data_IF_673005609530
#
_entry.id   IF_673005609530
#
_cell.length_a   1.000
_cell.length_b   1.000
_cell.length_c   1.000
_cell.angle_alpha   90.00
_cell.angle_beta   90.00
_cell.angle_gamma   90.00
#
_symmetry.space_group_name_H-M   'P 1'
#
loop_
_entity.id
_entity.type
_entity.pdbx_description
1 polymer ?
#
# COMPACT_ATOMS: atom_id res chain seq x y z
N UNK A 1 27.98 -11.16 -10.95
CA UNK A 1 26.79 -12.03 -10.00
C UNK A 1 25.55 -11.53 -10.41
N UNK A 2 24.76 -12.03 -10.73
CA UNK A 2 23.26 -11.82 -11.32
C UNK A 2 22.84 -12.13 -9.53
N UNK A 3 22.11 -10.92 -9.09
CA UNK A 3 21.32 -10.68 -8.14
C UNK A 3 20.16 -11.33 -8.40
N UNK A 4 19.90 -12.54 -7.91
CA UNK A 4 18.77 -13.55 -7.99
C UNK A 4 17.88 -12.85 -6.91
N UNK A 5 16.90 -12.11 -7.27
CA UNK A 5 16.01 -11.51 -6.30
C UNK A 5 15.22 -11.98 -5.09
N UNK A 6 15.05 -12.06 -3.84
CA UNK A 6 14.85 -12.90 -2.99
C UNK A 6 13.16 -13.43 -3.23
N UNK A 7 12.72 -14.55 -2.72
CA UNK A 7 11.54 -14.61 -3.13
C UNK A 7 10.44 -13.52 -2.68
N UNK A 8 10.92 -13.47 -1.25
CA UNK A 8 9.88 -12.21 -0.74
C UNK A 8 9.70 -10.78 -0.57
N UNK A 9 11.02 -10.91 -1.53
CA UNK A 9 10.87 -9.04 -2.76
C UNK A 9 9.75 -8.93 -3.76
N UNK A 10 10.39 -10.52 -4.52
CA UNK A 10 8.92 -10.85 -5.53
C UNK A 10 7.97 -10.48 -4.98
N UNK A 11 7.49 -11.20 -4.34
CA UNK A 11 6.07 -11.37 -3.13
C UNK A 11 5.59 -10.19 -2.98
N UNK A 12 6.52 -9.33 -2.33
CA UNK A 12 6.26 -7.45 -1.76
C UNK A 12 5.75 -6.69 -3.41
N UNK A 13 6.94 -7.38 -4.72
CA UNK A 13 6.17 -7.08 -5.46
C UNK A 13 5.07 -6.95 -6.47
N UNK A 14 4.58 -7.80 -6.44
CA UNK A 14 3.79 -8.73 -6.60
C UNK A 14 2.05 -7.66 -5.61
N UNK A 15 2.34 -7.65 -4.47
CA UNK A 15 1.22 -7.30 -3.56
C UNK A 15 1.10 -6.06 -3.87
N UNK A 16 2.62 -4.91 -4.18
CA UNK A 16 2.45 -3.81 -4.34
C UNK A 16 1.37 -3.44 -5.49
N UNK A 17 2.53 -4.09 -6.59
CA UNK A 17 1.36 -4.02 -8.24
C UNK A 17 -0.04 -4.04 -7.91
N UNK A 18 -0.63 -5.40 -6.87
CA UNK A 18 -2.14 -5.02 -6.99
C UNK A 18 -2.83 -4.74 -6.06
N UNK A 19 -2.29 -3.65 -5.17
CA UNK A 19 -2.39 -2.45 -4.25
C UNK A 19 -2.88 -1.87 -5.34
N UNK A 20 -1.85 -0.83 -5.96
CA UNK A 20 -2.02 0.01 -6.59
C UNK A 20 -3.02 -0.27 -7.90
N UNK A 21 -2.95 -1.25 -8.25
CA UNK A 21 -4.37 -1.34 -9.75
C UNK A 21 -5.75 -0.98 -8.94
N UNK A 22 -5.72 -1.70 -7.42
CA UNK A 22 -7.12 -1.77 -6.90
C UNK A 22 -7.61 -0.31 -6.86
N UNK A 23 -6.59 0.23 -6.10
CA UNK A 23 -6.37 1.89 -5.95
C UNK A 23 -6.76 2.88 -7.20
N UNK A 24 -6.60 2.36 -8.45
CA UNK A 24 -6.43 2.94 -9.59
C UNK A 24 -8.10 2.55 -9.92
N UNK A 25 -8.60 1.66 -9.50
CA UNK A 25 -10.07 1.49 -10.02
C UNK A 25 -10.87 2.33 -9.39
N UNK A 26 -10.72 2.94 -7.96
CA UNK A 26 -11.62 3.63 -7.45
C UNK A 26 -12.21 4.80 -8.33
N UNK A 27 -11.62 5.78 -8.87
CA UNK A 27 -12.65 7.06 -9.76
C UNK A 27 -13.24 6.53 -10.53
N UNK A 28 -13.39 5.01 -11.11
CA UNK A 28 -14.17 4.77 -11.58
C UNK A 28 -15.23 3.56 -11.12
N UNK A 29 -15.49 3.04 -10.11
CA UNK A 29 -15.90 2.23 -9.52
C UNK A 29 -16.58 2.97 -8.33
N UNK A 30 -16.12 4.14 -7.63
CA UNK A 30 -17.03 5.42 -6.51
C UNK A 30 -18.68 5.45 -6.95
N UNK A 31 -18.83 5.89 -8.14
CA UNK A 31 -20.44 6.09 -8.50
C UNK A 31 -21.28 4.70 -8.48
N UNK A 32 -20.70 3.59 -8.64
CA UNK A 32 -21.34 2.44 -8.24
C UNK A 32 -21.15 1.94 -6.45
N UNK A 33 -21.92 2.12 -6.17
CA UNK A 33 -22.43 1.71 -4.66
C UNK A 33 -21.83 0.42 -4.10
N UNK A 34 -22.51 -0.45 -5.15
CA UNK A 34 -22.22 -1.97 -4.68
C UNK A 34 -20.51 -2.39 -5.00
N UNK A 35 -20.00 -2.13 -6.45
CA UNK A 35 -18.29 -2.33 -6.78
C UNK A 35 -17.84 -1.38 -6.34
N UNK A 36 -18.21 -0.49 -5.50
CA UNK A 36 -17.06 0.36 -4.51
C UNK A 36 -16.82 -0.27 -2.88
N UNK A 37 -18.06 -0.56 -2.86
CA UNK A 37 -17.69 -1.65 -1.39
C UNK A 37 -17.32 -2.55 -1.41
N UNK A 38 -16.90 -3.61 -3.02
CA UNK A 38 -16.43 -4.76 -3.12
C UNK A 38 -14.73 -4.45 -3.24
N UNK A 39 -14.36 -2.76 -3.88
CA UNK A 39 -13.01 -3.02 -4.57
C UNK A 39 -12.24 -2.13 -3.05
N UNK A 40 -13.35 -1.75 -1.89
CA UNK A 40 -12.70 -0.95 -1.05
C UNK A 40 -12.64 -2.44 0.12
N UNK A 41 -13.20 -3.49 -0.10
CA UNK A 41 -13.22 -4.67 0.90
C UNK A 41 -11.86 -5.45 0.09
N UNK A 42 -11.52 -5.29 -1.24
CA UNK A 42 -10.66 -5.76 -1.70
C UNK A 42 -9.50 -5.25 -1.54
N UNK A 43 -9.73 -3.82 -1.11
CA UNK A 43 -8.36 -2.76 -0.68
C UNK A 43 -7.78 -3.48 1.13
N UNK A 44 -8.53 -3.48 1.69
CA UNK A 44 -8.12 -4.07 2.85
C UNK A 44 -7.72 -4.83 2.73
N UNK A 45 -8.13 -6.14 2.54
CA UNK A 45 -7.91 -7.22 2.16
C UNK A 45 -6.03 -7.63 1.50
N UNK A 46 -5.91 -6.20 0.26
CA UNK A 46 -4.51 -6.36 -0.54
C UNK A 46 -3.72 -5.77 0.64
N UNK A 47 -3.59 -4.19 1.26
CA UNK A 47 -3.29 -3.72 2.31
C UNK A 47 -2.66 -4.63 3.46
N UNK A 48 -3.45 -5.97 4.12
CA UNK A 48 -3.22 -6.58 5.03
C UNK A 48 -2.23 -7.88 4.32
N UNK A 49 -2.16 -8.20 3.34
CA UNK A 49 -0.99 -9.22 2.35
C UNK A 49 0.13 -8.04 2.03
N UNK A 50 -0.46 -6.78 2.07
CA UNK A 50 1.21 -6.27 1.73
C UNK A 50 1.83 -5.90 2.79
N UNK A 51 1.49 -5.64 3.82
CA UNK A 51 1.88 -5.25 5.26
C UNK A 51 2.59 -6.27 5.75
N UNK A 52 1.93 -7.51 5.49
CA UNK A 52 2.42 -9.29 6.01
C UNK A 52 4.04 -9.30 4.92
N UNK A 53 4.32 -9.05 3.70
CA UNK A 53 5.13 -9.22 2.99
C UNK A 53 6.24 -8.33 3.54
N UNK A 54 5.96 -7.12 3.73
CA UNK A 54 6.67 -6.27 4.22
C UNK A 54 7.52 -6.38 5.38
N UNK A 55 6.74 -7.42 6.17
CA UNK A 55 6.92 -7.43 7.79
C UNK A 55 8.00 -9.30 7.19
N UNK A 56 7.74 -9.84 6.41
CA UNK A 56 8.79 -10.97 5.87
C UNK A 56 10.33 -10.13 5.69
N UNK A 57 10.26 -9.07 4.63
CA UNK A 57 11.64 -8.53 3.89
C UNK A 57 11.84 -8.31 5.25
N UNK A 58 11.04 -7.07 6.33
CA UNK A 58 12.34 -6.89 7.12
C UNK A 58 12.73 -8.04 7.97
N UNK A 59 12.70 -8.96 8.27
CA UNK A 59 13.16 -10.12 8.69
C UNK A 59 14.32 -10.53 8.01
N UNK A 60 14.66 -10.40 6.92
CA UNK A 60 15.42 -10.49 6.07
C UNK A 60 16.79 -9.39 5.85
N UNK A 61 16.57 -8.32 6.31
CA UNK A 61 17.42 -6.95 6.04
C UNK A 61 18.30 -7.29 7.22
N UNK A 62 19.59 -7.14 7.07
CA UNK A 62 20.64 -8.16 7.84
C UNK A 62 20.84 -5.94 8.88
N UNK A 63 20.73 -4.91 7.91
CA UNK A 63 20.91 -4.02 8.41
C UNK A 63 20.14 -3.80 9.38
N UNK A 64 20.63 -3.16 10.40
CA UNK A 64 19.56 -2.22 12.03
C UNK A 64 19.28 -1.02 11.07
N UNK A 65 19.70 -0.29 10.24
CA UNK A 65 19.63 1.23 9.54
C UNK A 65 18.41 0.66 8.59
N UNK A 66 18.30 -0.61 7.96
CA UNK A 66 17.46 -0.67 6.95
C UNK A 66 16.47 -1.32 7.67
N UNK A 67 15.86 -2.00 8.76
CA UNK A 67 15.19 -2.58 9.08
C UNK A 67 14.11 -0.93 9.44
N UNK A 68 15.37 -0.17 10.53
CA UNK A 68 14.32 1.39 10.69
C UNK A 68 13.79 1.71 10.09
N UNK A 69 14.49 1.95 8.84
CA UNK A 69 13.89 2.58 7.70
C UNK A 69 12.70 2.19 6.81
N UNK A 70 12.44 0.69 6.87
CA UNK A 70 11.11 0.14 6.16
C UNK A 70 9.96 0.06 7.32
N UNK A 71 10.88 -0.02 8.88
CA UNK A 71 9.95 0.46 10.10
C UNK A 71 9.07 1.79 10.10
N UNK A 72 10.11 2.62 9.68
CA UNK A 72 9.54 4.20 9.76
C UNK A 72 8.54 4.53 7.89
N UNK A 73 8.73 3.98 7.43
CA UNK A 73 7.80 3.23 6.17
C UNK A 73 7.03 2.73 6.18
N UNK A 74 6.95 1.27 6.82
CA UNK A 74 5.78 0.91 7.10
C UNK A 74 4.76 2.01 8.28
N UNK A 75 4.89 2.45 9.12
CA UNK A 75 4.31 3.29 10.15
C UNK A 75 3.67 4.54 8.94
N UNK A 76 4.44 4.85 8.46
CA UNK A 76 3.66 6.38 7.55
C UNK A 76 2.85 5.90 6.59
N UNK A 77 2.89 4.58 5.91
CA UNK A 77 1.61 3.61 5.01
C UNK A 77 0.65 3.89 6.22
N UNK A 78 0.46 3.45 7.09
CA UNK A 78 -0.42 3.17 8.29
C UNK A 78 -1.09 4.37 8.39
N UNK A 79 -0.51 5.75 8.61
CA UNK A 79 -1.12 6.50 8.99
C UNK A 79 -2.05 7.05 7.58
N UNK A 80 -1.74 7.01 6.09
CA UNK A 80 -2.25 7.15 5.24
C UNK A 80 -3.20 6.24 4.68
N UNK A 81 -3.42 5.10 5.19
CA UNK A 81 -4.08 3.75 5.22
C UNK A 81 -5.38 4.61 6.36
N UNK A 82 -5.18 4.83 7.18
CA UNK A 82 -5.93 5.91 8.29
C UNK A 82 -6.55 6.81 7.67
N UNK A 83 -6.13 7.66 7.08
CA UNK A 83 -6.96 8.71 6.37
C UNK A 83 -7.58 8.24 5.15
N UNK A 84 -7.28 7.22 4.42
CA UNK A 84 -8.13 7.01 3.48
C UNK A 84 -9.16 6.38 3.92
N UNK A 85 -9.14 5.61 5.08
CA UNK A 85 -10.57 5.13 5.62
C UNK A 85 -11.03 6.37 6.54
N UNK A 86 -10.41 7.12 6.83
CA UNK A 86 -11.24 8.56 7.14
C UNK A 86 -12.20 9.54 6.48
N UNK A 87 -11.42 9.28 5.11
CA UNK A 87 -11.88 9.60 3.67
C UNK A 87 -13.38 9.39 3.33
N UNK A 88 -13.10 8.17 3.09
CA UNK A 88 -14.35 7.78 3.10
C UNK A 88 -15.67 7.49 3.64
N UNK A 89 -14.95 7.68 5.24
CA UNK A 89 -16.37 7.58 5.86
C UNK A 89 -17.06 9.01 5.45
N UNK A 90 -16.28 10.47 5.72
CA UNK A 90 -16.97 11.66 5.04
C UNK A 90 -17.47 11.61 3.81
N UNK A 91 -16.71 10.83 3.02
CA UNK A 91 -17.53 10.25 1.37
C UNK A 91 -18.94 10.09 1.14
N UNK A 92 -19.09 9.05 2.61
CA UNK A 92 -20.47 8.16 2.64
C UNK A 92 -21.28 9.13 3.49
N UNK A 93 -20.87 10.06 4.29
CA UNK A 93 -21.90 11.24 4.59
C UNK A 93 -21.72 12.02 3.64
N UNK A 94 -20.83 12.87 3.19
CA UNK A 94 -20.90 13.99 2.36
C UNK A 94 -21.16 14.15 1.37
N UNK A 95 -20.88 12.62 0.52
CA UNK A 95 -20.96 12.78 -1.57
C UNK A 95 -19.61 13.59 -1.61
N UNK A 96 -18.40 13.86 -1.08
CA UNK A 96 -17.71 14.26 -1.72
C UNK A 96 -16.14 13.32 -1.67
N UNK A 97 -16.49 13.12 -3.50
CA UNK A 97 -15.42 12.43 -3.63
C UNK A 97 -13.92 12.57 -3.72
N UNK A 98 -13.53 13.70 -3.85
CA UNK A 98 -11.88 14.28 -4.39
C UNK A 98 -11.44 13.83 -3.22
N UNK A 99 -11.49 13.92 -1.94
CA UNK A 99 -11.31 13.05 -0.95
C UNK A 99 -9.90 12.17 -0.93
N UNK A 100 -11.03 11.07 -1.01
CA UNK A 100 -11.17 9.77 -1.48
C UNK A 100 -10.11 9.27 -3.10
N UNK A 101 -9.91 10.03 -3.74
CA UNK A 101 -9.09 10.30 -4.53
C UNK A 101 -7.38 10.51 -4.82
N UNK A 102 -7.57 11.89 -3.87
CA UNK A 102 -6.16 12.25 -3.03
C UNK A 102 -5.35 11.28 -2.37
N UNK A 103 -6.42 10.80 -1.47
CA UNK A 103 -6.01 9.51 -0.18
C UNK A 103 -5.31 8.43 -0.66
N UNK A 104 -6.01 7.97 -2.44
CA UNK A 104 -5.91 6.84 -2.74
C UNK A 104 -4.80 6.75 -3.73
N UNK A 105 -4.58 8.25 -3.96
CA UNK A 105 -2.80 8.14 -4.90
C UNK A 105 -2.01 8.61 -3.69
N UNK A 106 -2.47 9.16 -2.49
CA UNK A 106 -1.28 8.97 -1.84
C UNK A 106 -0.77 7.94 -1.13
N UNK A 107 -1.83 7.07 -1.07
CA UNK A 107 -1.69 5.47 -0.93
C UNK A 107 -0.60 4.55 -1.85
N UNK A 108 -0.72 4.59 -3.45
CA UNK A 108 -0.24 4.57 -4.24
C UNK A 108 1.67 5.34 -4.03
N UNK A 109 1.67 6.30 -3.59
CA UNK A 109 2.65 6.61 -3.49
C UNK A 109 3.97 5.77 -2.28
N UNK A 110 3.02 6.09 -1.09
CA UNK A 110 3.47 5.20 -0.11
C UNK A 110 3.64 3.83 0.00
N UNK A 111 3.05 3.07 -1.14
CA UNK A 111 3.33 2.07 -1.66
C UNK A 111 5.38 1.94 -2.39
N UNK A 112 5.26 2.97 -3.14
CA UNK A 112 6.34 3.09 -4.03
C UNK A 112 6.98 3.52 -3.38
N UNK A 113 7.18 4.21 -2.09
CA UNK A 113 8.31 4.37 -1.05
C UNK A 113 8.80 3.66 -0.46
N UNK A 114 7.87 2.36 -0.31
CA UNK A 114 8.00 0.98 0.63
C UNK A 114 9.01 0.48 -0.43
N UNK A 115 8.77 0.34 -1.58
CA UNK A 115 9.22 -0.61 -2.45
C UNK A 115 10.80 0.27 -2.74
N UNK A 116 11.08 1.28 -2.91
CA UNK A 116 12.28 1.99 -3.11
C UNK A 116 13.20 1.86 -1.99
N UNK A 117 12.72 1.42 -0.36
CA UNK A 117 13.29 1.55 1.24
C UNK A 117 13.75 -0.06 0.66
N UNK A 118 13.06 -0.78 0.40
CA UNK A 118 13.54 -2.49 -0.15
C UNK A 118 14.47 -2.40 -1.02
N UNK A 119 14.47 -2.08 -1.96
CA UNK A 119 15.39 -1.62 -3.24
C UNK A 119 16.73 -1.06 -3.12
N UNK A 120 16.71 -0.34 -1.96
CA UNK A 120 17.95 0.75 -1.81
C UNK A 120 18.66 -0.17 -0.47
N UNK A 121 18.21 -1.06 0.18
CA UNK A 121 18.60 -1.71 1.25
C UNK A 121 18.87 -3.41 1.11
N UNK A 122 18.51 -3.99 -0.07
CA UNK A 122 18.87 -5.20 -0.38
C UNK A 122 20.30 -4.90 -1.01
N UNK A 123 20.40 -3.77 -2.01
CA UNK A 123 21.51 -3.25 -2.90
C UNK A 123 22.98 -3.52 -1.40
#
# INVERSE_FOLDING_TARGET
MVLIPLPEEVELHKKSANLKLILSRIPDEISDRKTFLETINETVNTIKKLLNAVSEVSQCILSLQGKQGLEHRNKNFLKHDKTFSDMLKEYFQEGQANAVFLSATCLIHQTNLIMFTVKDKCE
#
